data_IF_613137422189
#
_entry.id   IF_613137422189
#
_cell.length_a   1.000
_cell.length_b   1.000
_cell.length_c   1.000
_cell.angle_alpha   90.00
_cell.angle_beta   90.00
_cell.angle_gamma   90.00
#
_symmetry.space_group_name_H-M   'P 1'
#
loop_
_entity.id
_entity.type
_entity.pdbx_description
1 polymer ?
#
# COMPACT_ATOMS: atom_id res chain seq x y z
N UNK A 1 2.80 2.88 35.15
CA UNK A 1 2.87 2.47 33.38
C UNK A 1 0.99 2.67 32.58
N UNK A 2 1.31 3.63 31.57
CA UNK A 2 0.38 4.22 30.55
C UNK A 2 -0.60 3.46 29.95
N UNK A 3 -1.85 3.24 29.94
CA UNK A 3 -3.16 2.59 29.50
C UNK A 3 -2.30 2.25 27.66
N UNK A 4 -1.55 3.83 27.10
CA UNK A 4 -0.70 3.72 26.18
C UNK A 4 0.18 2.94 25.60
N UNK A 5 1.16 2.75 26.94
CA UNK A 5 2.57 1.98 27.38
C UNK A 5 1.78 0.79 27.21
N UNK A 6 0.89 0.09 27.35
CA UNK A 6 0.16 -0.99 27.54
C UNK A 6 0.11 -1.21 25.99
N UNK A 7 -0.91 -0.96 24.89
CA UNK A 7 -1.20 -0.89 24.04
C UNK A 7 -0.07 -0.87 23.74
N UNK A 8 0.69 -0.02 22.83
CA UNK A 8 2.13 0.17 22.16
C UNK A 8 2.73 -1.57 22.67
N UNK A 9 2.84 -1.36 23.78
CA UNK A 9 3.81 -2.75 24.17
C UNK A 9 2.71 -4.07 23.25
N UNK A 10 1.77 -4.51 23.74
CA UNK A 10 1.21 -5.43 22.61
C UNK A 10 0.70 -5.54 21.30
N UNK A 11 0.84 -4.09 20.77
CA UNK A 11 1.00 -4.39 19.27
C UNK A 11 2.41 -4.59 18.91
N UNK A 12 3.28 -4.35 19.71
CA UNK A 12 4.63 -4.47 19.12
C UNK A 12 5.17 -5.80 19.52
N UNK A 13 4.34 -6.36 20.55
CA UNK A 13 4.55 -7.81 20.68
C UNK A 13 3.73 -8.98 19.50
N UNK A 14 2.77 -8.21 19.20
CA UNK A 14 1.68 -9.11 18.37
C UNK A 14 2.65 -8.92 16.76
N UNK A 15 2.86 -7.94 16.90
CA UNK A 15 3.83 -7.87 15.40
C UNK A 15 5.37 -8.14 15.11
N UNK A 16 5.40 -8.54 16.35
CA UNK A 16 6.97 -9.15 16.75
C UNK A 16 7.03 -10.86 16.59
N UNK A 17 6.10 -10.94 17.50
CA UNK A 17 5.47 -12.70 17.31
C UNK A 17 4.73 -12.50 15.76
N UNK A 18 4.07 -12.14 14.82
CA UNK A 18 3.92 -12.46 13.55
C UNK A 18 4.81 -12.75 13.09
N UNK A 19 5.65 -11.74 13.08
CA UNK A 19 6.96 -12.02 12.22
C UNK A 19 7.87 -12.55 12.64
N UNK A 20 8.52 -13.31 13.88
CA UNK A 20 8.67 -14.45 14.22
C UNK A 20 8.21 -15.69 13.58
N UNK A 21 7.07 -15.70 13.51
CA UNK A 21 5.85 -17.04 13.05
C UNK A 21 5.84 -17.38 11.24
N UNK A 22 6.17 -15.53 10.24
CA UNK A 22 6.45 -15.40 9.61
C UNK A 22 8.15 -16.08 9.38
N UNK A 23 8.87 -15.53 9.64
CA UNK A 23 10.18 -16.15 9.85
C UNK A 23 10.67 -17.58 9.65
N UNK A 24 10.21 -18.05 10.97
CA UNK A 24 10.21 -19.49 11.50
C UNK A 24 9.21 -20.41 10.81
N UNK A 25 8.72 -20.23 9.85
CA UNK A 25 7.39 -21.37 9.34
C UNK A 25 8.14 -22.64 8.85
N UNK A 26 7.78 -23.73 9.26
CA UNK A 26 8.86 -24.88 9.17
C UNK A 26 8.21 -25.30 7.75
N UNK A 27 6.82 -25.09 7.38
CA UNK A 27 6.41 -25.86 6.18
C UNK A 27 6.66 -24.30 5.31
N UNK A 28 7.90 -23.69 5.05
CA UNK A 28 8.21 -22.66 4.00
C UNK A 28 9.39 -23.55 3.43
N UNK A 29 9.61 -22.45 2.14
CA UNK A 29 10.48 -23.69 1.45
C UNK A 29 11.38 -22.27 2.01
N UNK A 30 12.84 -22.89 2.46
CA UNK A 30 13.96 -22.05 2.83
C UNK A 30 14.21 -21.10 1.62
N UNK A 31 14.08 -21.69 0.48
CA UNK A 31 14.51 -20.49 -0.84
C UNK A 31 13.48 -19.24 -0.89
N UNK A 32 12.43 -19.31 -0.66
CA UNK A 32 11.49 -18.21 -0.71
C UNK A 32 10.91 -17.58 0.86
N UNK A 33 11.81 -18.00 1.81
CA UNK A 33 11.48 -17.35 3.23
C UNK A 33 11.85 -16.64 3.56
N UNK A 34 12.94 -15.63 2.68
CA UNK A 34 13.14 -14.24 3.05
C UNK A 34 12.56 -13.33 1.58
N UNK A 35 11.66 -13.79 0.71
CA UNK A 35 10.80 -13.03 0.15
C UNK A 35 9.74 -12.57 0.39
N UNK A 36 9.17 -13.77 0.97
CA UNK A 36 7.50 -14.23 1.40
C UNK A 36 7.84 -13.19 3.32
N UNK A 37 8.77 -13.21 4.01
CA UNK A 37 9.26 -12.33 5.05
C UNK A 37 9.03 -10.85 4.50
N UNK A 38 9.51 -10.37 3.29
CA UNK A 38 9.55 -9.07 3.24
C UNK A 38 8.10 -8.88 2.28
N UNK A 39 7.44 -9.94 1.14
CA UNK A 39 5.80 -9.07 1.08
C UNK A 39 4.86 -9.45 2.31
N UNK A 40 5.57 -10.11 3.31
CA UNK A 40 4.65 -10.16 4.67
C UNK A 40 5.02 -8.77 5.46
N UNK A 41 5.88 -7.74 5.12
CA UNK A 41 6.42 -6.87 5.89
C UNK A 41 5.82 -5.42 5.13
N UNK A 42 5.57 -5.62 3.90
CA UNK A 42 4.94 -4.86 2.80
C UNK A 42 3.52 -4.74 3.40
N UNK A 43 3.09 -5.90 3.76
CA UNK A 43 1.49 -6.07 3.75
C UNK A 43 1.33 -5.08 5.12
N UNK A 44 2.56 -5.30 5.94
CA UNK A 44 2.75 -4.36 7.40
C UNK A 44 2.60 -2.90 6.91
N UNK A 45 3.33 -2.43 5.94
CA UNK A 45 3.75 -1.08 5.47
C UNK A 45 1.96 -0.61 5.68
N UNK A 46 1.69 -1.27 4.78
CA UNK A 46 0.40 -1.10 3.78
C UNK A 46 -0.83 -0.48 4.25
N UNK A 47 -1.16 -1.76 5.00
CA UNK A 47 -2.14 -1.17 6.44
C UNK A 47 -1.56 -0.16 7.36
N UNK A 48 -0.27 -0.19 8.02
CA UNK A 48 -0.18 1.19 8.05
C UNK A 48 -0.40 2.54 7.22
N UNK A 49 -0.24 2.29 6.31
CA UNK A 49 -0.35 3.40 5.56
C UNK A 49 -1.67 3.73 5.36
N UNK A 50 -2.64 2.99 5.19
CA UNK A 50 -4.16 3.07 5.16
C UNK A 50 -4.58 3.33 6.62
N UNK A 51 -4.22 2.93 7.67
CA UNK A 51 -4.74 3.51 9.31
C UNK A 51 -4.13 5.01 9.15
N UNK A 52 -2.90 5.15 8.62
CA UNK A 52 -2.52 6.69 8.73
C UNK A 52 -3.32 7.59 7.98
N UNK A 53 -3.38 7.35 6.70
CA UNK A 53 -4.32 7.91 5.86
C UNK A 53 -6.20 8.36 6.58
N UNK A 54 -6.29 7.05 7.05
CA UNK A 54 -7.62 7.23 8.25
C UNK A 54 -7.45 8.21 8.99
N UNK A 55 -6.32 8.11 9.92
CA UNK A 55 -6.62 9.03 11.25
C UNK A 55 -6.39 10.07 10.71
N UNK A 56 -5.42 10.84 9.52
CA UNK A 56 -5.59 11.87 8.89
C UNK A 56 -6.71 12.50 8.27
N UNK A 57 -7.81 11.71 7.96
CA UNK A 57 -9.01 12.29 7.93
C UNK A 57 -9.84 12.25 8.60
N UNK A 58 -9.87 11.54 10.09
CA UNK A 58 -10.63 11.84 11.15
C UNK A 58 -10.01 13.15 12.08
N UNK A 59 -8.50 13.32 12.36
CA UNK A 59 -8.00 14.64 12.75
C UNK A 59 -8.38 15.72 11.50
N UNK A 60 -8.54 15.75 10.28
CA UNK A 60 -8.60 16.80 9.50
C UNK A 60 -10.31 16.95 10.12
N UNK A 61 -11.45 16.25 10.15
CA UNK A 61 -13.06 16.29 10.37
C UNK A 61 -12.73 16.86 11.73
N UNK A 62 -12.18 16.39 12.79
CA UNK A 62 -11.88 17.29 14.43
C UNK A 62 -11.99 18.57 14.08
N UNK A 63 -10.49 19.22 13.48
CA UNK A 63 -10.25 19.91 13.28
C UNK A 63 -11.37 21.44 12.37
N UNK A 64 -11.96 20.42 11.19
CA UNK A 64 -12.94 21.26 11.01
C UNK A 64 -14.39 21.58 11.95
N UNK A 65 -14.57 20.66 13.02
CA UNK A 65 -15.39 20.86 13.76
C UNK A 65 -15.06 22.11 14.51
N UNK A 66 -14.33 22.08 15.35
CA UNK A 66 -13.34 22.84 15.69
C UNK A 66 -13.49 24.49 15.58
N UNK A 67 -13.16 24.65 13.90
CA UNK A 67 -12.87 25.61 13.38
C UNK A 67 -14.54 26.37 13.61
N UNK A 68 -15.39 25.30 13.04
CA UNK A 68 -17.07 25.84 13.10
C UNK A 68 -17.42 26.32 14.36
N UNK A 69 -17.26 25.48 15.36
CA UNK A 69 -17.93 25.80 16.94
C UNK A 69 -17.47 27.11 16.99
N UNK A 70 -15.64 27.10 16.89
CA UNK A 70 -15.25 28.44 17.38
C UNK A 70 -15.21 29.47 16.62
N UNK A 71 -15.70 29.25 15.46
CA UNK A 71 -16.37 30.56 14.68
C UNK A 71 -17.58 30.84 15.11
N UNK A 72 -18.92 29.68 15.83
CA UNK A 72 -20.02 30.04 16.02
C UNK A 72 -19.67 30.96 17.36
N UNK A 73 -19.23 30.56 18.21
CA UNK A 73 -18.70 31.08 20.04
C UNK A 73 -18.73 32.48 19.62
N UNK A 74 -17.76 33.30 18.92
CA UNK A 74 -17.41 34.65 18.51
C UNK A 74 -17.47 35.06 17.84
N UNK A 75 -18.67 34.99 17.11
CA UNK A 75 -19.53 35.75 16.20
C UNK A 75 -19.28 36.74 16.00
N UNK A 76 -19.17 37.76 16.87
CA UNK A 76 -19.55 39.15 17.20
C UNK A 76 -17.94 39.88 17.13
N UNK A 77 -16.64 38.76 16.87
CA UNK A 77 -16.01 39.46 16.55
C UNK A 77 -15.29 39.12 14.92
N UNK A 78 -13.96 40.16 15.20
CA UNK A 78 -13.53 39.76 13.92
C UNK A 78 -12.19 38.28 13.37
N UNK A 79 -11.76 37.68 15.25
CA UNK A 79 -11.87 36.89 15.43
C UNK A 79 -11.93 35.71 14.57
N UNK A 80 -13.65 35.56 14.82
CA UNK A 80 -14.46 34.34 14.37
C UNK A 80 -14.54 34.34 12.72
N UNK A 81 -14.41 35.76 11.63
CA UNK A 81 -13.80 35.73 10.20
C UNK A 81 -12.70 35.08 10.18
N UNK A 82 -11.67 35.25 10.83
CA UNK A 82 -10.05 34.91 10.52
C UNK A 82 -9.92 33.51 10.97
N UNK A 83 -10.69 32.73 12.05
CA UNK A 83 -10.66 31.75 11.84
C UNK A 83 -11.74 30.50 10.98
N UNK A 84 -12.35 31.22 10.74
CA UNK A 84 -13.55 30.57 9.56
C UNK A 84 -12.86 30.26 8.40
N UNK A 85 -12.16 31.33 7.99
CA UNK A 85 -11.00 31.76 6.15
C UNK A 85 -9.94 30.59 6.75
N UNK A 86 -9.06 31.45 7.35
CA UNK A 86 -7.75 30.58 7.33
C UNK A 86 -8.36 29.02 7.88
N UNK A 87 -8.84 28.88 8.84
CA UNK A 87 -8.99 27.46 9.19
C UNK A 87 -9.63 26.54 8.23
N UNK A 88 -10.86 27.11 7.61
CA UNK A 88 -11.10 26.41 5.98
C UNK A 88 -10.33 26.41 4.96
N UNK A 89 -9.55 27.19 4.72
CA UNK A 89 -8.35 27.00 4.03
C UNK A 89 -7.26 25.79 4.24
N UNK A 90 -6.89 25.82 5.46
CA UNK A 90 -5.96 24.70 5.92
C UNK A 90 -6.64 23.82 5.75
N UNK A 91 -8.03 23.58 6.44
CA UNK A 91 -8.56 22.03 6.15
C UNK A 91 -8.94 21.43 4.86
N UNK A 92 -9.09 22.23 3.76
CA UNK A 92 -8.72 21.77 2.31
C UNK A 92 -7.64 21.38 1.48
N UNK A 93 -6.27 22.06 2.52
CA UNK A 93 -5.12 21.77 1.95
C UNK A 93 -5.03 20.41 2.64
N UNK A 94 -5.37 20.20 3.86
CA UNK A 94 -5.68 19.07 4.73
C UNK A 94 -5.88 17.98 4.43
N UNK A 95 -7.22 17.97 3.70
CA UNK A 95 -7.88 17.35 2.99
C UNK A 95 -7.23 16.82 1.37
N UNK A 96 -6.46 17.63 0.75
CA UNK A 96 -6.07 17.26 -0.45
C UNK A 96 -4.63 16.75 -0.14
N UNK A 97 -4.16 16.58 1.40
CA UNK A 97 -2.97 15.66 2.15
C UNK A 97 -3.70 14.02 1.83
N UNK A 98 -4.73 14.10 2.51
CA UNK A 98 -5.33 12.91 2.33
C UNK A 98 -5.78 12.53 0.87
N UNK A 99 -5.76 13.00 0.20
CA UNK A 99 -5.82 12.68 -1.47
C UNK A 99 -4.97 12.07 -1.56
N UNK A 100 -3.71 12.90 -1.34
CA UNK A 100 -1.81 12.12 -2.15
C UNK A 100 -1.77 11.49 -1.23
N UNK A 101 -2.38 10.57 -0.22
CA UNK A 101 -1.81 9.59 0.95
C UNK A 101 -2.52 8.24 0.47
N UNK A 102 -4.03 8.54 -0.72
CA UNK A 102 -4.45 7.24 -1.39
C UNK A 102 -3.84 6.93 -2.50
N UNK A 103 -3.68 7.95 -2.86
CA UNK A 103 -2.77 7.81 -4.69
C UNK A 103 -1.52 7.30 -4.44
N UNK A 104 -0.58 7.57 -3.11
CA UNK A 104 0.34 6.96 -2.43
C UNK A 104 0.33 5.65 -2.44
N UNK A 105 -1.03 5.14 -1.42
CA UNK A 105 -1.38 3.87 -1.18
C UNK A 105 -1.59 2.68 -2.48
N UNK A 106 -2.09 3.47 -3.73
CA UNK A 106 -2.63 2.51 -4.92
C UNK A 106 -1.07 2.30 -5.41
N UNK A 107 -0.28 3.18 -5.61
CA UNK A 107 0.96 3.11 -6.42
C UNK A 107 2.24 1.93 -5.46
N UNK A 108 1.62 1.86 -4.26
CA UNK A 108 2.53 1.19 -2.85
C UNK A 108 1.51 -0.11 -3.04
N UNK A 109 0.48 -0.32 -2.97
CA UNK A 109 -0.36 -1.59 -3.80
C UNK A 109 0.50 -2.21 -5.16
N UNK A 110 0.65 -1.05 -6.22
CA UNK A 110 0.94 -1.83 -7.46
C UNK A 110 2.97 -2.41 -7.38
N UNK A 111 3.39 -1.55 -6.80
CA UNK A 111 4.62 -2.37 -6.83
C UNK A 111 4.72 -3.47 -5.45
N UNK A 112 3.91 -3.80 -4.49
CA UNK A 112 3.43 -4.96 -3.79
C UNK A 112 3.31 -5.84 -4.93
N UNK A 113 2.46 -5.72 -5.63
CA UNK A 113 1.57 -6.91 -7.26
C UNK A 113 2.90 -7.52 -7.73
N UNK A 114 3.93 -6.47 -8.06
CA UNK A 114 4.89 -6.84 -8.88
C UNK A 114 6.38 -7.61 -8.06
N UNK A 115 6.31 -7.65 -6.79
CA UNK A 115 7.19 -8.53 -5.89
C UNK A 115 6.14 -9.32 -5.59
N UNK A 116 4.86 -9.35 -5.16
CA UNK A 116 3.92 -11.03 -5.70
C UNK A 116 4.45 -11.70 -6.75
N UNK A 117 4.85 -11.44 -8.08
CA UNK A 117 4.65 -11.75 -9.17
C UNK A 117 6.26 -12.43 -9.12
N UNK A 118 7.17 -12.14 -8.16
CA UNK A 118 8.66 -12.83 -8.21
C UNK A 118 8.69 -13.96 -7.55
N UNK A 119 7.74 -14.05 -6.26
CA UNK A 119 7.31 -15.36 -5.45
C UNK A 119 6.38 -16.22 -6.27
N UNK A 120 5.63 -15.89 -6.87
CA UNK A 120 5.12 -16.78 -8.09
C UNK A 120 5.95 -17.42 -8.87
N UNK A 121 6.52 -16.91 -9.29
CA UNK A 121 7.15 -17.38 -10.22
C UNK A 121 8.84 -18.56 -9.58
N UNK A 122 9.28 -17.96 -8.66
CA UNK A 122 9.72 -18.78 -7.79
C UNK A 122 9.26 -20.09 -7.58
N UNK A 123 8.02 -20.00 -6.83
CA UNK A 123 7.46 -21.05 -6.22
C UNK A 123 6.93 -22.06 -7.55
N UNK A 124 6.61 -21.31 -8.85
CA UNK A 124 6.79 -21.90 -9.61
C UNK A 124 8.06 -22.87 -10.49
N UNK A 125 9.22 -22.86 -10.40
CA UNK A 125 10.11 -23.30 -10.57
C UNK A 125 10.54 -24.10 -9.59
N UNK A 126 10.03 -23.74 -8.16
CA UNK A 126 10.51 -25.05 -6.87
C UNK A 126 10.03 -25.89 -7.05
N UNK A 127 8.79 -26.09 -7.12
CA UNK A 127 7.66 -26.94 -7.31
C UNK A 127 7.94 -27.74 -8.54
N UNK A 128 8.47 -27.49 -10.01
CA UNK A 128 9.07 -28.23 -11.02
C UNK A 128 10.10 -28.69 -10.29
N UNK A 129 11.09 -28.37 -9.73
CA UNK A 129 12.05 -28.75 -9.71
C UNK A 129 11.96 -29.97 -8.25
N UNK A 130 11.31 -29.74 -7.24
CA UNK A 130 10.43 -30.91 -6.65
C UNK A 130 9.98 -32.33 -7.02
N UNK A 131 9.37 -31.52 -8.16
CA UNK A 131 8.42 -33.14 -8.82
C UNK A 131 9.40 -33.62 -9.79
N UNK A 132 10.42 -32.86 -10.50
CA UNK A 132 11.71 -33.67 -10.96
C UNK A 132 12.31 -34.18 -10.17
N UNK A 133 12.76 -33.63 -9.15
CA UNK A 133 13.65 -35.04 -8.13
C UNK A 133 12.81 -36.00 -7.79
N UNK A 134 11.63 -35.90 -7.17
CA UNK A 134 10.65 -37.29 -7.17
C UNK A 134 10.42 -38.26 -8.04
N UNK A 135 10.92 -37.65 -9.39
CA UNK A 135 10.63 -38.62 -10.49
C UNK A 135 11.61 -39.40 -10.32
N UNK A 136 13.09 -38.67 -10.33
CA UNK A 136 14.32 -39.28 -10.70
C UNK A 136 14.93 -40.10 -9.40
N UNK A 137 13.71 -39.98 -8.39
CA UNK A 137 14.03 -40.50 -6.83
C UNK A 137 13.40 -42.16 -6.94
N UNK A 138 12.27 -41.80 -7.46
CA UNK A 138 11.29 -43.13 -7.65
C UNK A 138 12.06 -44.25 -8.88
N UNK A 139 12.72 -43.51 -9.95
CA UNK A 139 13.54 -44.07 -11.03
C UNK A 139 14.81 -44.64 -10.03
N UNK A 140 15.39 -44.25 -9.23
CA UNK A 140 16.50 -44.46 -8.71
C UNK A 140 16.03 -45.97 -7.87
N UNK A 141 14.97 -45.50 -6.93
CA UNK A 141 14.30 -46.94 -6.38
C UNK A 141 14.01 -48.14 -7.27
N UNK A 142 13.30 -47.63 -8.40
CA UNK A 142 13.02 -48.96 -9.14
C UNK A 142 13.81 -49.57 -9.61
N UNK A 143 15.05 -49.34 -10.30
CA UNK A 143 16.02 -49.41 -10.37
C UNK A 143 16.84 -50.53 -9.65
N UNK A 144 16.67 -50.11 -8.34
CA UNK A 144 17.76 -51.04 -7.05
C UNK A 144 16.87 -51.90 -6.79
N UNK A 145 15.53 -52.02 -6.71
CA UNK A 145 14.38 -52.97 -6.16
C UNK A 145 14.04 -53.90 -7.50
N UNK A 146 13.43 -53.12 -7.95
CA UNK A 146 13.00 -54.10 -9.65
C UNK A 146 13.28 -53.74 -10.98
N UNK A 147 14.80 -53.79 -11.61
CA UNK A 147 14.96 -53.39 -12.66
C UNK A 147 14.36 -53.66 -13.72
N UNK A 148 13.52 -55.20 -13.73
CA UNK A 148 12.89 -55.25 -15.07
C UNK A 148 11.37 -54.44 -15.06
N UNK A 149 11.40 -53.78 -14.49
CA UNK A 149 9.80 -52.91 -14.31
C UNK A 149 9.05 -51.99 -15.29
N UNK A 150 8.38 -52.26 -16.33
CA UNK A 150 8.15 -51.45 -17.34
C UNK A 150 7.68 -49.85 -17.21
N UNK A 151 7.80 -49.69 -15.39
CA UNK A 151 7.34 -48.09 -14.93
C UNK A 151 8.75 -47.43 -14.73
N UNK A 152 9.87 -48.12 -15.33
CA UNK A 152 10.85 -47.09 -15.69
C UNK A 152 10.90 -46.19 -16.69
N UNK A 153 10.60 -47.28 -17.44
CA UNK A 153 10.45 -46.66 -18.90
C UNK A 153 9.41 -45.45 -19.05
N UNK A 154 8.57 -45.86 -18.58
CA UNK A 154 6.97 -44.38 -18.07
C UNK A 154 7.85 -43.07 -17.34
N UNK A 155 8.28 -43.57 -16.65
CA UNK A 155 9.04 -42.33 -15.40
C UNK A 155 10.26 -41.18 -16.14
N UNK A 156 10.95 -42.54 -17.06
CA UNK A 156 12.19 -41.65 -17.64
C UNK A 156 11.37 -41.30 -19.13
N UNK A 157 9.66 -41.50 -19.66
CA UNK A 157 9.17 -40.78 -20.60
C UNK A 157 9.11 -39.81 -19.94
N UNK A 158 8.04 -39.79 -18.85
CA UNK A 158 8.10 -38.60 -17.77
C UNK A 158 9.06 -37.25 -17.98
N UNK A 159 10.17 -37.92 -17.46
CA UNK A 159 11.28 -37.03 -16.95
C UNK A 159 11.91 -36.72 -18.74
N UNK A 160 11.99 -37.14 -19.48
CA UNK A 160 12.29 -36.59 -20.74
C UNK A 160 11.29 -35.22 -21.58
N UNK A 161 9.79 -35.65 -20.86
CA UNK A 161 8.90 -35.15 -21.20
C UNK A 161 8.58 -33.47 -20.49
N UNK A 162 9.57 -33.83 -19.50
CA UNK A 162 10.06 -32.16 -18.48
C UNK A 162 10.79 -31.29 -18.99
N UNK A 163 10.02 -29.81 -19.89
CA UNK A 163 10.52 -29.25 -20.17
C UNK A 163 11.63 -28.39 -19.17
N UNK A 164 12.99 -27.16 -19.47
CA UNK A 164 13.80 -26.90 -18.35
C UNK A 164 12.76 -25.73 -18.44
N UNK A 165 12.69 -25.35 -17.20
CA UNK A 165 12.55 -23.25 -17.04
C UNK A 165 13.81 -22.75 -16.87
N UNK A 166 12.89 -21.92 -17.69
CA UNK A 166 14.01 -20.32 -18.60
C UNK A 166 14.69 -20.02 -16.65
N UNK A 167 16.07 -19.74 -16.98
CA UNK A 167 16.57 -18.68 -16.30
C UNK A 167 15.95 -17.64 -15.55
N UNK A 168 15.56 -17.94 -14.09
CA UNK A 168 15.30 -17.03 -13.19
C UNK A 168 15.80 -15.73 -12.71
N UNK A 169 16.88 -15.60 -12.92
CA UNK A 169 17.63 -14.89 -12.40
C UNK A 169 17.52 -13.42 -13.42
N UNK A 170 17.14 -13.66 -15.01
CA UNK A 170 17.11 -12.03 -15.58
C UNK A 170 15.56 -11.64 -15.08
N UNK A 171 14.47 -12.64 -15.04
CA UNK A 171 13.12 -12.09 -14.93
C UNK A 171 13.24 -11.11 -13.23
N UNK A 172 13.76 -12.11 -12.21
CA UNK A 172 14.02 -11.34 -10.83
C UNK A 172 14.42 -9.99 -10.57
N UNK A 173 15.65 -9.76 -12.10
CA UNK A 173 16.26 -8.30 -11.99
C UNK A 173 15.42 -7.03 -13.08
N UNK A 174 14.79 -7.82 -13.41
CA UNK A 174 13.75 -7.21 -14.54
C UNK A 174 12.42 -6.37 -13.55
N UNK A 175 12.09 -7.63 -12.76
CA UNK A 175 10.92 -7.38 -12.16
C UNK A 175 11.31 -6.56 -10.56
N UNK A 176 12.05 -6.67 -10.24
CA UNK A 176 13.25 -5.75 -8.91
C UNK A 176 13.33 -4.31 -9.71
N UNK A 177 13.95 -4.20 -10.71
CA UNK A 177 13.67 -2.73 -11.65
C UNK A 177 12.55 -2.47 -11.79
N UNK A 178 11.32 -3.07 -12.24
CA UNK A 178 10.44 -2.30 -11.95
C UNK A 178 9.69 -2.02 -10.90
N UNK A 179 9.41 -2.77 -9.81
CA UNK A 179 9.48 -2.81 -8.68
C UNK A 179 9.70 -1.36 -7.80
N UNK A 180 11.05 -1.40 -7.99
CA UNK A 180 11.59 -0.27 -7.15
C UNK A 180 11.25 1.09 -8.28
N UNK A 181 11.60 1.16 -9.40
CA UNK A 181 11.35 2.25 -10.17
C UNK A 181 9.16 2.82 -9.68
N UNK A 182 8.66 1.53 -9.65
CA UNK A 182 7.70 2.20 -9.09
C UNK A 182 7.65 2.86 -7.69
N UNK A 183 7.80 2.23 -6.75
CA UNK A 183 7.57 2.72 -5.44
C UNK A 183 9.07 4.15 -5.52
N UNK A 184 9.73 4.23 -6.18
CA UNK A 184 10.39 5.45 -6.08
C UNK A 184 10.06 6.60 -6.65
N UNK A 185 9.23 6.06 -8.10
CA UNK A 185 8.08 7.39 -8.86
C UNK A 185 7.20 7.60 -7.47
N UNK A 186 6.62 7.05 -7.01
CA UNK A 186 5.46 7.47 -6.52
C UNK A 186 6.15 8.49 -5.12
N UNK A 187 7.18 7.86 -4.49
CA UNK A 187 7.53 8.08 -2.90
C UNK A 187 7.77 9.64 -3.41
N UNK A 188 8.64 10.03 -4.76
CA UNK A 188 8.95 11.09 -5.50
C UNK A 188 8.18 12.09 -5.49
N UNK A 189 7.04 11.57 -6.24
CA UNK A 189 5.33 12.62 -6.47
C UNK A 189 4.76 12.74 -5.07
N UNK A 190 5.03 11.87 -4.15
CA UNK A 190 4.29 11.76 -3.00
C UNK A 190 4.97 13.07 -2.31
N UNK A 191 6.48 13.13 -1.88
CA UNK A 191 7.04 14.01 -1.10
C UNK A 191 7.04 15.36 -2.02
N UNK A 192 7.27 15.46 -3.09
CA UNK A 192 7.60 16.70 -3.30
C UNK A 192 5.91 17.60 -3.95
N UNK A 193 4.75 17.11 -3.79
CA UNK A 193 3.15 18.02 -4.09
C UNK A 193 3.21 17.70 -2.23
N UNK A 194 3.92 17.03 -1.44
CA UNK A 194 3.88 17.22 -0.11
C UNK A 194 4.61 18.61 0.60
N UNK A 195 5.52 18.48 -0.32
CA UNK A 195 6.55 19.85 -0.14
C UNK A 195 6.02 21.24 -0.71
N UNK A 196 5.33 20.73 -1.44
CA UNK A 196 3.79 22.36 -2.01
C UNK A 196 3.03 22.32 -1.35
N UNK A 197 2.61 21.30 -0.85
CA UNK A 197 1.28 21.79 0.32
C UNK A 197 2.19 22.37 1.78
N UNK A 198 3.18 21.88 2.46
CA UNK A 198 3.31 22.30 3.22
C UNK A 198 4.28 23.69 3.36
N UNK A 199 4.46 24.40 2.06
CA UNK A 199 5.27 25.37 2.17
C UNK A 199 4.05 26.51 2.00
N UNK A 200 2.82 26.30 1.15
CA UNK A 200 1.38 27.36 1.07
C UNK A 200 1.00 27.12 2.56
N UNK A 201 0.62 26.10 3.09
CA UNK A 201 0.29 25.75 4.65
C UNK A 201 0.58 27.02 5.37
N UNK A 202 2.05 26.83 5.54
CA UNK A 202 2.83 28.29 6.06
C UNK A 202 2.54 29.61 5.76
N UNK A 203 2.41 29.64 4.41
CA UNK A 203 1.79 30.85 3.66
C UNK A 203 0.53 31.51 4.37
N UNK A 204 -0.22 30.47 4.24
CA UNK A 204 -1.80 30.68 4.85
C UNK A 204 -1.93 31.22 6.05
N UNK A 205 -1.17 30.24 7.02
CA UNK A 205 -0.97 30.10 8.34
C UNK A 205 0.13 31.92 8.87
N UNK A 206 0.16 32.20 7.85
CA UNK A 206 1.02 33.39 7.92
C UNK A 206 0.29 34.83 7.94
N UNK A 207 -1.02 34.64 7.39
CA UNK A 207 -1.84 35.80 7.31
C UNK A 207 -2.87 35.49 8.73
N UNK A 208 -2.61 34.86 9.48
CA UNK A 208 -3.64 34.85 10.82
C UNK A 208 -3.54 36.50 11.56
N UNK A 209 -4.13 36.78 11.89
CA UNK A 209 -4.64 37.60 12.77
C UNK A 209 -3.81 39.32 11.94
N UNK A 210 -3.53 38.98 10.35
CA UNK A 210 -3.59 40.35 9.47
C UNK A 210 -4.57 40.47 8.98
N UNK A 211 -4.78 41.78 8.65
CA UNK A 211 -5.83 42.44 7.53
C UNK A 211 -5.56 41.62 6.26
N UNK A 212 -6.17 41.23 5.76
CA UNK A 212 -6.52 39.93 4.54
C UNK A 212 -7.62 40.28 3.95
N UNK A 213 -7.46 40.54 2.02
CA UNK A 213 -8.71 40.13 1.33
C UNK A 213 -8.98 38.93 1.53
N UNK A 214 -10.16 38.50 1.04
CA UNK A 214 -10.91 37.14 1.41
C UNK A 214 -10.23 36.81 -0.47
N UNK A 215 -9.99 37.40 -1.32
CA UNK A 215 -9.44 37.11 -2.23
C UNK A 215 -7.95 36.48 -2.33
N UNK A 216 -7.20 37.10 -1.53
CA UNK A 216 -5.70 36.57 -1.46
C UNK A 216 -5.60 35.57 -0.67
N UNK A 217 -6.46 35.06 -0.47
CA UNK A 217 -6.12 33.59 0.40
C UNK A 217 -6.48 32.73 -0.95
N UNK A 218 -7.74 32.90 -1.42
CA UNK A 218 -8.62 32.33 -2.29
C UNK A 218 -7.64 32.25 -3.56
N UNK A 219 -6.76 33.33 -3.98
CA UNK A 219 -5.79 33.05 -4.94
C UNK A 219 -4.37 32.16 -4.40
N UNK A 220 -3.78 32.37 -3.05
CA UNK A 220 -2.81 31.77 -2.77
C UNK A 220 -3.45 29.79 -3.05
N UNK A 221 -4.89 29.51 -2.46
CA UNK A 221 -5.17 28.40 -2.15
C UNK A 221 -5.70 27.60 -3.79
N UNK A 222 -6.31 28.96 -4.70
CA UNK A 222 -6.26 28.02 -5.73
C UNK A 222 -4.77 27.86 -6.57
N UNK A 223 -3.81 28.63 -6.66
CA UNK A 223 -1.97 28.38 -7.07
C UNK A 223 -1.65 27.40 -6.64
N UNK A 224 -1.86 26.91 -4.67
CA UNK A 224 -1.49 25.81 -4.20
C UNK A 224 -2.15 24.60 -5.10
N UNK A 225 -3.08 24.28 -5.63
CA UNK A 225 -4.04 23.39 -5.69
C UNK A 225 -3.84 23.21 -7.22
N UNK A 226 -3.37 23.91 -8.30
CA UNK A 226 -2.94 23.84 -9.48
C UNK A 226 -1.81 23.67 -9.88
N UNK A 227 -0.65 23.79 -8.64
CA UNK A 227 0.48 23.33 -8.64
C UNK A 227 1.25 22.34 -7.91
N UNK A 228 -0.04 21.06 -7.35
CA UNK A 228 -0.17 20.35 -6.64
C UNK A 228 -0.87 19.26 -8.05
N UNK A 229 -1.74 20.04 -8.73
CA UNK A 229 -2.23 18.82 -9.63
C UNK A 229 -1.50 19.19 -10.98
N UNK A 230 -0.55 19.91 -11.16
CA UNK A 230 -0.27 20.19 -12.35
C UNK A 230 1.35 19.72 -12.41
N UNK A 231 1.84 19.24 -11.22
CA UNK A 231 2.98 18.60 -10.59
C UNK A 231 3.48 17.93 -11.56
N UNK A 232 4.57 16.72 -11.93
CA UNK A 232 4.75 16.09 -13.02
C UNK A 232 6.44 16.11 -12.87
N UNK A 233 6.88 14.73 -13.23
CA UNK A 233 8.21 14.95 -13.07
C UNK A 233 8.55 13.85 -14.44
N UNK A 234 9.57 13.94 -14.93
CA UNK A 234 10.18 12.74 -15.73
C UNK A 234 9.93 11.12 -15.35
N UNK A 235 9.19 10.59 -15.55
CA UNK A 235 9.11 9.49 -15.29
C UNK A 235 9.46 8.52 -16.41
N UNK A 236 10.24 7.19 -15.73
CA UNK A 236 10.38 5.90 -16.83
C UNK A 236 9.08 5.66 -16.41
N UNK A 237 8.41 4.99 -17.75
CA UNK A 237 7.33 4.57 -18.49
C UNK A 237 7.72 2.95 -17.39
N UNK A 238 6.65 2.55 -16.89
CA UNK A 238 6.45 1.09 -15.78
C UNK A 238 6.53 0.59 -16.68
N UNK A 239 6.90 -0.60 -17.30
CA UNK A 239 6.58 -1.70 -18.30
C UNK A 239 5.50 -2.61 -17.13
N UNK A 240 4.31 -2.06 -16.77
CA UNK A 240 3.48 -3.66 -16.00
C UNK A 240 3.25 -4.78 -16.96
N UNK A 241 3.71 -5.88 -16.51
CA UNK A 241 2.93 -6.98 -17.29
C UNK A 241 1.58 -7.50 -16.94
N UNK A 242 1.22 -6.48 -16.13
CA UNK A 242 -0.34 -7.09 -15.21
C UNK A 242 -1.10 -6.16 -16.02
N UNK A 243 -2.51 -6.24 -16.82
CA UNK A 243 -3.45 -6.19 -16.79
C UNK A 243 -4.33 -5.23 -15.49
N UNK A 244 -4.41 -4.22 -15.38
CA UNK A 244 -5.17 -3.54 -14.33
C UNK A 244 -6.26 -4.00 -13.83
N UNK A 245 -7.14 -4.86 -14.62
CA UNK A 245 -8.29 -5.99 -14.10
C UNK A 245 -8.35 -7.26 -13.34
N UNK A 246 -6.93 -7.82 -13.36
CA UNK A 246 -6.77 -8.59 -12.17
C UNK A 246 -6.79 -7.90 -10.63
N UNK A 247 -7.88 -8.03 -10.27
CA UNK A 247 -8.02 -7.64 -8.74
C UNK A 247 -7.73 -9.26 -8.69
N UNK A 248 -7.47 -8.93 -7.19
CA UNK A 248 -6.12 -10.33 -6.11
C UNK A 248 -7.21 -11.30 -6.24
N UNK A 249 -7.21 -12.30 -7.26
CA UNK A 249 -7.62 -13.60 -7.73
C UNK A 249 -6.84 -14.68 -7.05
N UNK A 250 -6.35 -14.50 -5.89
CA UNK A 250 -5.96 -15.93 -5.52
C UNK A 250 -6.30 -15.85 -3.82
N UNK A 251 -7.50 -16.08 -3.66
CA UNK A 251 -7.89 -16.58 -2.40
C UNK A 251 -7.30 -17.81 -2.43
N UNK A 252 -6.51 -18.27 -1.65
CA UNK A 252 -6.43 -19.55 -1.12
C UNK A 252 -6.35 -19.50 0.63
N UNK A 253 -7.29 -20.31 1.45
CA UNK A 253 -7.50 -19.59 2.76
C UNK A 253 -7.82 -18.52 3.46
N UNK A 254 -8.94 -18.18 3.24
CA UNK A 254 -9.97 -17.72 4.02
C UNK A 254 -10.12 -18.61 5.72
N UNK A 255 -9.11 -17.93 6.39
CA UNK A 255 -8.89 -18.01 7.74
C UNK A 255 -8.03 -17.31 8.27
N UNK A 256 -8.35 -16.26 8.84
CA UNK A 256 -7.50 -15.00 9.95
C UNK A 256 -8.23 -13.92 9.95
N UNK A 257 -9.22 -13.97 10.36
CA UNK A 257 -9.54 -12.50 11.09
C UNK A 257 -9.40 -11.16 10.68
N UNK A 258 -10.19 -10.44 9.55
CA UNK A 258 -10.45 -9.30 9.64
C UNK A 258 -10.95 -8.04 8.68
N UNK A 259 -12.45 -9.11 8.47
CA UNK A 259 -13.54 -8.37 8.13
C UNK A 259 -14.88 -7.71 8.88
N UNK A 260 -14.44 -6.49 9.47
CA UNK A 260 -15.12 -5.69 10.40
C UNK A 260 -13.96 -3.95 9.71
N UNK A 261 -13.89 -4.04 8.81
CA UNK A 261 -14.04 -2.63 8.34
C UNK A 261 -14.28 -2.35 7.35
N UNK A 262 -15.67 -2.41 6.58
CA UNK A 262 -16.30 -2.29 5.91
C UNK A 262 -17.27 -0.68 6.12
N UNK A 263 -16.67 0.42 5.94
CA UNK A 263 -17.46 1.60 5.61
C UNK A 263 -18.24 1.67 4.70
N UNK A 264 -19.36 2.11 5.15
CA UNK A 264 -20.75 2.38 4.34
C UNK A 264 -20.10 3.90 3.52
N UNK A 265 -20.14 3.74 2.28
CA UNK A 265 -20.36 4.88 1.29
C UNK A 265 -22.10 5.73 1.65
N UNK A 266 -21.62 6.61 2.31
CA UNK A 266 -23.16 7.79 2.35
C UNK A 266 -23.20 8.40 1.22
N UNK A 267 -23.75 7.77 0.38
CA UNK A 267 -24.72 8.91 -0.89
C UNK A 267 -25.34 9.68 -0.05
N UNK A 268 -24.86 11.01 -0.08
CA UNK A 268 -25.88 11.94 0.96
C UNK A 268 -27.07 12.06 -0.46
N UNK A 269 -28.53 11.53 -0.48
CA UNK A 269 -29.85 11.80 -0.70
C UNK A 269 -30.32 12.87 -0.11
N UNK A 270 -30.19 14.27 -0.65
CA UNK A 270 -30.79 15.30 -0.19
C UNK A 270 -32.24 15.12 -0.79
N UNK A 271 -33.01 15.03 0.21
CA UNK A 271 -34.40 14.84 0.15
C UNK A 271 -34.93 16.62 0.62
N UNK A 272 -35.57 17.18 -0.08
CA UNK A 272 -36.29 18.44 0.03
C UNK A 272 -37.43 18.47 1.53
N UNK A 273 -37.41 19.77 2.12
CA UNK A 273 -38.58 20.24 3.14
C UNK A 273 -38.67 21.42 3.05
N UNK A 274 -39.60 21.44 2.41
CA UNK A 274 -40.52 22.83 2.46
C UNK A 274 -40.98 22.88 4.08
N UNK A 275 -41.06 23.76 4.75
CA UNK A 275 -41.91 24.96 5.22
C UNK A 275 -41.56 26.13 5.14
#
# INVERSE_FOLDING_TARGET
>A
MSFKDLQYSISKLTTDVQSQVARNNPLQNNDTRCLNYWLFQQRNELAALKTRSYQHLETNKAFKEWVYEESLKHKDKDYAGDIKEVGGALYALFEKQSELDQQYINEYQLHRRIVKSIRQKEQKILNFQERKRAVEDRIGHLKKSNPKSSKIQEFEKELGAMQPEEDIADFKRDMLKEAFYMKLNALQEYAEKLTILAKSGKEIVDILGKPHDKSELNMMMMDMMLSVDGWHSERRPTLLPFNEKEGDAISLTEDDIDEQLAMPCVSCDVKDHKI
#
